data_IF_843497358928
#
_entry.id   IF_843497358928
#
_cell.length_a   1.000
_cell.length_b   1.000
_cell.length_c   1.000
_cell.angle_alpha   90.00
_cell.angle_beta   90.00
_cell.angle_gamma   90.00
#
_symmetry.space_group_name_H-M   'P 1'
#
loop_
_entity.id
_entity.type
_entity.pdbx_description
1 polymer ?
#
# COMPACT_ATOMS: atom_id res chain seq x y z
N UNK A 1 2.98 -29.28 3.17
CA UNK A 1 1.29 -28.82 2.42
C UNK A 1 2.02 -27.52 1.19
N UNK A 2 1.31 -27.68 0.35
CA UNK A 2 1.21 -26.89 -0.59
C UNK A 2 0.59 -25.27 0.12
N UNK A 3 1.43 -24.20 -0.42
CA UNK A 3 1.09 -23.09 0.64
C UNK A 3 0.74 -22.40 -1.19
N UNK A 4 -0.52 -21.51 -1.74
CA UNK A 4 -0.98 -21.33 -2.47
C UNK A 4 -1.03 -19.59 -1.90
N UNK A 5 -0.09 -18.84 -2.70
CA UNK A 5 -0.05 -17.41 -2.73
C UNK A 5 -0.55 -16.76 -3.88
N UNK A 6 -1.20 -15.47 -3.64
CA UNK A 6 -1.95 -14.79 -4.60
C UNK A 6 -1.54 -13.08 -4.81
N UNK A 7 -0.47 -12.90 -5.85
CA UNK A 7 -0.33 -11.66 -5.97
C UNK A 7 -0.35 -10.45 -6.88
N UNK A 8 -1.45 -9.69 -6.41
CA UNK A 8 -2.36 -8.39 -7.13
C UNK A 8 -1.45 -7.23 -7.40
N UNK A 9 -1.18 -7.35 -8.84
CA UNK A 9 -0.36 -5.78 -9.32
C UNK A 9 1.02 -6.61 -9.14
N UNK A 10 1.16 -7.27 -10.64
CA UNK A 10 2.59 -7.82 -11.24
C UNK A 10 3.29 -6.76 -12.05
N UNK A 11 3.67 -5.60 -10.90
CA UNK A 11 4.43 -4.52 -11.13
C UNK A 11 5.44 -5.11 -10.69
N UNK A 12 7.23 -4.30 -10.95
CA UNK A 12 8.31 -4.26 -10.07
C UNK A 12 8.32 -4.87 -8.72
N UNK A 13 7.52 -4.34 -7.91
CA UNK A 13 7.25 -4.66 -6.46
C UNK A 13 7.16 -6.38 -6.28
N UNK A 14 5.43 -6.39 -7.45
CA UNK A 14 5.04 -7.73 -7.24
C UNK A 14 6.22 -9.00 -7.58
N UNK A 15 6.73 -8.50 -8.47
CA UNK A 15 7.97 -9.77 -9.74
C UNK A 15 8.85 -9.91 -8.65
N UNK A 16 9.35 -8.42 -7.82
CA UNK A 16 10.18 -9.29 -7.05
C UNK A 16 9.79 -9.68 -5.82
N UNK A 17 9.79 -10.13 -5.31
CA UNK A 17 8.43 -10.75 -4.04
C UNK A 17 7.88 -11.97 -4.57
N UNK A 18 7.04 -12.19 -5.85
CA UNK A 18 6.54 -13.07 -6.25
C UNK A 18 7.91 -14.18 -6.97
N UNK A 19 8.75 -14.12 -7.00
CA UNK A 19 10.21 -14.57 -8.06
C UNK A 19 10.82 -14.97 -6.16
N UNK A 20 11.14 -14.67 -4.93
CA UNK A 20 11.61 -14.37 -4.10
C UNK A 20 10.47 -15.56 -3.19
N UNK A 21 9.53 -15.56 -3.32
CA UNK A 21 8.18 -16.50 -2.58
C UNK A 21 8.27 -18.27 -3.43
N UNK A 22 8.68 -18.09 -4.90
CA UNK A 22 8.43 -18.99 -6.08
C UNK A 22 10.16 -20.06 -5.65
N UNK A 23 10.86 -19.39 -4.93
CA UNK A 23 11.93 -20.24 -4.50
C UNK A 23 11.79 -21.13 -3.33
N UNK A 24 11.02 -21.12 -2.61
CA UNK A 24 10.22 -22.14 -1.49
C UNK A 24 9.82 -23.06 -2.94
N UNK A 25 9.97 -23.91 -2.28
CA UNK A 25 9.62 -25.55 -3.33
C UNK A 25 8.23 -26.12 -3.17
N UNK A 26 7.41 -25.59 -1.85
CA UNK A 26 6.25 -25.31 -1.09
C UNK A 26 5.33 -24.35 -1.26
N UNK A 27 5.61 -23.36 -2.57
CA UNK A 27 4.65 -22.31 -2.61
C UNK A 27 4.34 -22.08 -3.61
N UNK A 28 3.23 -21.80 -4.50
CA UNK A 28 2.63 -21.80 -5.48
C UNK A 28 2.46 -20.29 -5.51
N UNK A 29 2.69 -19.28 -6.73
CA UNK A 29 2.49 -18.51 -7.14
C UNK A 29 1.47 -18.02 -8.00
N UNK A 30 0.39 -17.37 -7.66
CA UNK A 30 -0.71 -16.83 -8.83
C UNK A 30 -0.33 -15.61 -8.67
N UNK A 31 0.04 -15.08 -10.07
CA UNK A 31 -0.37 -13.67 -10.05
C UNK A 31 -0.79 -12.99 -11.13
N UNK A 32 -1.98 -11.98 -11.01
CA UNK A 32 -2.66 -11.40 -11.67
C UNK A 32 -1.64 -9.91 -12.28
N UNK A 33 -1.75 -10.31 -13.63
CA UNK A 33 -0.82 -9.39 -14.63
C UNK A 33 -2.19 -8.62 -15.05
N UNK A 34 -2.62 -7.75 -15.25
CA UNK A 34 -3.92 -6.67 -16.67
C UNK A 34 -3.21 -5.71 -17.63
N UNK A 35 -2.38 -4.93 -17.25
CA UNK A 35 -1.78 -4.06 -18.87
C UNK A 35 -0.86 -4.62 -19.32
N UNK A 36 -0.16 -5.82 -17.99
CA UNK A 36 1.02 -6.77 -18.43
C UNK A 36 0.96 -7.86 -19.01
N UNK A 37 -0.39 -8.37 -18.43
CA UNK A 37 -0.57 -10.08 -18.68
C UNK A 37 -0.02 -10.22 -20.22
N UNK A 38 0.05 -9.85 -21.69
CA UNK A 38 0.63 -10.55 -22.75
C UNK A 38 2.21 -10.23 -22.78
N UNK A 39 2.81 -9.48 -22.27
CA UNK A 39 4.56 -9.63 -22.34
C UNK A 39 4.54 -9.69 -21.25
N UNK A 40 4.09 -10.59 -20.11
CA UNK A 40 4.28 -11.47 -19.06
C UNK A 40 4.16 -12.58 -18.95
N UNK A 41 3.11 -13.27 -19.55
CA UNK A 41 2.69 -14.36 -19.35
C UNK A 41 3.71 -16.15 -20.07
N UNK A 42 4.36 -15.48 -20.75
CA UNK A 42 5.72 -16.31 -21.17
C UNK A 42 6.73 -16.63 -20.24
N UNK A 43 6.65 -15.36 -19.28
CA UNK A 43 7.73 -15.14 -18.26
C UNK A 43 8.37 -13.75 -18.28
N UNK A 44 8.61 -13.45 -17.00
CA UNK A 44 9.25 -12.04 -16.57
C UNK A 44 10.64 -12.20 -16.24
N UNK A 45 11.19 -11.27 -17.12
CA UNK A 45 12.96 -11.14 -16.91
C UNK A 45 12.97 -10.24 -16.04
N UNK A 46 13.82 -10.71 -15.00
CA UNK A 46 13.96 -9.78 -13.91
C UNK A 46 15.75 -10.00 -13.97
N UNK A 47 15.95 -8.62 -14.03
CA UNK A 47 17.57 -8.53 -14.20
C UNK A 47 17.54 -8.06 -12.95
N UNK A 48 18.45 -8.82 -11.67
CA UNK A 48 18.77 -8.26 -10.15
C UNK A 48 20.11 -8.33 -9.72
N UNK A 49 20.70 -7.15 -9.31
CA UNK A 49 21.96 -7.00 -8.84
C UNK A 49 22.01 -8.10 -7.72
N UNK A 50 20.67 -8.39 -6.60
CA UNK A 50 20.78 -8.92 -5.92
C UNK A 50 21.02 -10.41 -6.21
N UNK A 51 19.74 -10.83 -7.02
CA UNK A 51 19.10 -12.47 -7.07
C UNK A 51 19.88 -12.93 -8.38
N UNK A 52 20.54 -11.91 -9.41
CA UNK A 52 21.10 -12.60 -10.55
C UNK A 52 19.75 -12.40 -11.90
N UNK A 53 19.98 -12.72 -12.60
CA UNK A 53 19.35 -12.75 -14.31
C UNK A 53 18.29 -13.86 -14.03
N UNK A 54 17.24 -13.66 -14.14
CA UNK A 54 16.23 -14.76 -13.95
C UNK A 54 14.94 -14.72 -15.28
N UNK A 55 14.82 -15.59 -16.10
CA UNK A 55 13.01 -16.03 -15.96
C UNK A 55 12.28 -16.50 -15.45
N UNK A 56 11.82 -15.38 -14.76
CA UNK A 56 10.64 -16.01 -13.71
C UNK A 56 9.53 -16.62 -14.16
N UNK A 57 8.93 -17.43 -13.85
CA UNK A 57 7.86 -18.18 -14.41
C UNK A 57 7.07 -18.19 -13.14
N UNK A 58 5.89 -17.44 -12.54
CA UNK A 58 4.69 -17.58 -11.39
C UNK A 58 3.98 -19.09 -12.00
N UNK A 59 3.99 -19.81 -10.94
CA UNK A 59 3.20 -21.22 -11.21
C UNK A 59 1.85 -21.19 -11.68
N UNK A 60 1.33 -19.90 -11.91
CA UNK A 60 0.22 -18.78 -12.83
C UNK A 60 0.60 -17.75 -13.11
N UNK A 61 -0.32 -17.33 -14.22
CA UNK A 61 -0.17 -15.62 -14.43
C UNK A 61 -1.78 -15.71 -15.16
N UNK A 62 -2.84 -14.86 -14.66
CA UNK A 62 -4.01 -14.93 -14.64
C UNK A 62 -4.30 -12.95 -15.22
N UNK A 63 -5.36 -13.19 -16.19
CA UNK A 63 -5.74 -11.82 -16.29
C UNK A 63 -6.37 -10.70 -15.21
N UNK A 64 -7.10 -11.24 -14.57
CA UNK A 64 -8.07 -11.04 -13.72
C UNK A 64 -8.43 -11.36 -12.38
N UNK A 65 -9.19 -11.06 -11.45
CA UNK A 65 -9.73 -11.72 -10.42
C UNK A 65 -10.76 -13.00 -10.55
N UNK A 66 -11.68 -12.86 -11.62
CA UNK A 66 -12.26 -13.84 -12.04
C UNK A 66 -11.54 -15.39 -12.16
N UNK A 67 -10.80 -15.06 -12.97
CA UNK A 67 -9.91 -16.18 -13.60
C UNK A 67 -8.84 -17.06 -12.06
N UNK A 68 -8.52 -15.73 -11.17
CA UNK A 68 -7.57 -16.00 -9.92
C UNK A 68 -8.54 -17.20 -8.84
N UNK A 69 -9.88 -16.77 -8.81
CA UNK A 69 -10.32 -16.73 -7.75
C UNK A 69 -11.44 -17.96 -7.72
N UNK A 70 -10.36 -19.06 -8.09
CA UNK A 70 -10.85 -20.51 -8.49
C UNK A 70 -10.55 -21.25 -7.36
N UNK A 71 -9.85 -21.14 -6.58
CA UNK A 71 -9.23 -21.70 -5.15
C UNK A 71 -9.12 -20.77 -3.55
N UNK A 72 -8.42 -21.31 -2.80
CA UNK A 72 -8.22 -20.63 -1.31
C UNK A 72 -7.04 -19.64 -1.37
N UNK A 73 -6.60 -19.06 -1.23
CA UNK A 73 -5.01 -18.57 -0.86
C UNK A 73 -4.81 -18.32 0.55
N UNK A 74 -3.65 -19.10 1.24
CA UNK A 74 -3.47 -18.49 2.71
C UNK A 74 -2.88 -16.80 2.40
N UNK A 75 -2.19 -16.57 1.54
CA UNK A 75 -1.59 -15.27 1.42
C UNK A 75 -1.86 -14.52 0.23
N UNK A 76 -2.83 -12.89 0.54
CA UNK A 76 -2.53 -12.47 -0.77
C UNK A 76 -2.35 -11.07 -0.52
N UNK A 77 -1.06 -11.02 -1.45
CA UNK A 77 0.19 -9.97 -1.59
C UNK A 77 -0.97 -8.77 -2.66
N UNK A 78 -1.08 -7.68 -1.81
CA UNK A 78 -1.13 -6.46 -2.43
C UNK A 78 -0.31 -5.30 -2.78
N UNK A 79 0.52 -5.89 -4.05
CA UNK A 79 1.37 -5.10 -4.68
C UNK A 79 1.08 -4.10 -5.05
N UNK A 80 0.01 -3.41 -5.65
CA UNK A 80 -0.27 -1.95 -6.29
C UNK A 80 -0.23 -1.19 -5.62
N UNK A 81 0.07 0.06 -6.18
CA UNK A 81 0.08 1.16 -5.80
C UNK A 81 -1.44 1.41 -4.35
N UNK A 82 -1.51 2.43 -3.44
CA UNK A 82 -2.50 2.81 -2.82
C UNK A 82 -3.11 3.75 -3.06
N UNK A 83 -4.19 4.07 -3.99
CA UNK A 83 -4.84 4.90 -4.83
C UNK A 83 -6.58 4.66 -4.27
N UNK A 84 -6.85 5.48 -3.02
CA UNK A 84 -8.11 5.14 -2.53
C UNK A 84 -9.06 5.76 -2.93
N UNK A 85 -8.51 7.50 -3.37
CA UNK A 85 -9.06 8.21 -4.73
C UNK A 85 -9.51 7.62 -5.92
N UNK A 86 -9.11 6.86 -6.20
CA UNK A 86 -9.31 6.14 -7.34
C UNK A 86 -10.14 4.86 -7.51
N UNK A 87 -9.15 3.80 -6.24
CA UNK A 87 -9.80 2.17 -6.24
C UNK A 87 -9.53 1.88 -4.99
N UNK A 88 -10.13 1.81 -3.84
CA UNK A 88 -9.92 1.22 -2.67
C UNK A 88 -9.23 0.31 -2.71
N UNK A 89 -8.06 -0.34 -1.66
CA UNK A 89 -7.56 -1.75 -1.65
C UNK A 89 -8.58 -2.58 -1.10
N UNK A 90 -9.40 -2.07 -0.49
CA UNK A 90 -10.41 -3.59 -0.32
C UNK A 90 -11.50 -3.86 -0.90
N UNK A 91 -11.92 -2.62 -1.95
CA UNK A 91 -12.19 -3.42 -3.25
C UNK A 91 -11.35 -4.07 -4.12
N UNK A 92 -10.33 -3.53 -4.58
CA UNK A 92 -9.54 -4.77 -4.62
C UNK A 92 -9.52 -6.50 -4.40
N UNK A 93 -9.61 -6.37 -3.08
CA UNK A 93 -9.09 -7.34 -2.36
C UNK A 93 -10.62 -8.38 -2.13
N UNK A 94 -12.15 -7.53 -2.00
CA UNK A 94 -12.97 -8.38 -2.03
C UNK A 94 -13.74 -9.46 -2.81
N UNK A 95 -13.30 -9.95 -4.15
CA UNK A 95 -13.35 -11.11 -4.92
C UNK A 95 -13.41 -11.72 -4.14
N UNK A 96 -11.92 -11.72 -3.21
CA UNK A 96 -10.94 -12.83 -2.94
C UNK A 96 -11.23 -13.03 -1.51
N UNK A 97 -11.85 -11.86 -0.52
CA UNK A 97 -11.95 -12.06 0.58
C UNK A 97 -13.88 -12.41 1.60
N UNK A 98 -14.19 -12.02 0.33
CA UNK A 98 -16.05 -12.42 -0.09
C UNK A 98 -15.97 -13.67 -0.41
N UNK A 99 -15.36 -14.76 -1.17
CA UNK A 99 -15.03 -15.67 -1.72
C UNK A 99 -15.84 -16.92 -1.36
N UNK A 100 -16.50 -17.78 -1.73
CA UNK A 100 -16.09 -19.28 -0.96
C UNK A 100 -14.77 -19.96 -0.45
N UNK A 101 -14.46 -19.28 -1.26
CA UNK A 101 -12.82 -19.98 -1.60
C UNK A 101 -12.26 -19.53 0.22
N UNK A 102 -13.20 -18.39 0.57
CA UNK A 102 -12.58 -17.55 1.73
C UNK A 102 -13.31 -17.88 3.02
N UNK A 103 -14.03 -18.66 2.90
CA UNK A 103 -15.20 -18.92 3.85
C UNK A 103 -13.91 -20.02 5.01
N UNK A 104 -14.40 -19.59 6.44
CA UNK A 104 -13.81 -20.07 7.26
C UNK A 104 -14.68 -20.03 8.56
N UNK A 105 -16.05 -20.96 8.00
CA UNK A 105 -16.91 -21.51 8.78
C UNK A 105 -17.11 -22.56 9.46
N UNK A 106 -15.95 -23.60 9.07
CA UNK A 106 -16.13 -24.66 9.43
C UNK A 106 -14.39 -25.21 10.46
N UNK A 107 -13.89 -24.16 10.84
CA UNK A 107 -12.87 -24.47 12.00
C UNK A 107 -12.07 -22.56 12.55
N UNK A 108 -12.35 -22.98 14.18
CA UNK A 108 -11.82 -21.61 15.00
C UNK A 108 -9.90 -22.37 14.99
N UNK A 109 -9.38 -23.31 14.46
CA UNK A 109 -8.24 -23.69 14.14
C UNK A 109 -7.63 -23.12 12.74
N UNK A 110 -6.07 -23.42 12.87
CA UNK A 110 -5.18 -22.08 11.99
C UNK A 110 -5.05 -23.00 10.53
N UNK A 111 -5.99 -23.35 9.64
CA UNK A 111 -5.55 -23.81 8.70
C UNK A 111 -6.66 -23.02 7.43
N UNK A 112 -7.40 -22.90 7.97
CA UNK A 112 -8.62 -21.81 6.69
C UNK A 112 -8.30 -20.48 6.96
N UNK A 113 -8.70 -19.65 5.65
CA UNK A 113 -9.27 -18.24 5.75
C UNK A 113 -7.95 -17.67 5.17
N UNK A 114 -8.00 -16.65 4.35
CA UNK A 114 -6.96 -16.20 3.88
C UNK A 114 -6.03 -14.78 5.12
N UNK A 115 -4.61 -14.30 4.78
CA UNK A 115 -3.84 -13.54 5.27
C UNK A 115 -3.60 -12.52 4.23
N UNK A 116 -3.77 -11.31 4.60
CA UNK A 116 -3.87 -9.90 3.42
C UNK A 116 -2.28 -9.52 3.94
N UNK A 117 -1.09 -9.25 3.18
CA UNK A 117 0.26 -8.88 2.88
C UNK A 117 -0.10 -7.47 2.22
N UNK A 118 0.44 -6.25 2.57
CA UNK A 118 0.35 -5.09 1.93
C UNK A 118 1.79 -4.51 2.15
N UNK A 119 1.66 -4.49 0.58
CA UNK A 119 3.22 -3.76 0.55
C UNK A 119 2.96 -2.62 0.03
N UNK A 120 2.21 -1.78 0.18
CA UNK A 120 2.21 -0.42 -0.04
C UNK A 120 2.85 0.30 0.71
N UNK A 121 2.69 1.58 -0.27
CA UNK A 121 3.29 2.95 0.70
C UNK A 121 2.57 3.74 1.40
N UNK A 122 2.89 4.16 2.47
CA UNK A 122 2.17 5.49 3.13
C UNK A 122 1.43 5.11 5.00
N UNK A 123 0.93 5.90 5.39
CA UNK A 123 0.29 5.18 6.99
C UNK A 123 -0.92 5.52 6.91
N UNK A 124 -1.83 4.45 7.66
CA UNK A 124 -3.11 4.17 7.18
C UNK A 124 -3.66 3.41 6.16
N UNK A 125 -2.62 2.84 5.15
CA UNK A 125 -3.46 2.02 4.36
C UNK A 125 -4.40 0.94 4.85
N UNK A 126 -4.10 0.24 6.23
CA UNK A 126 -4.63 -0.89 6.86
C UNK A 126 -6.10 -0.59 6.87
N UNK A 127 -6.25 0.34 6.94
CA UNK A 127 -7.59 1.40 8.34
C UNK A 127 -8.91 0.66 7.65
N UNK A 128 -8.77 1.09 6.10
CA UNK A 128 -10.20 0.42 5.38
C UNK A 128 -10.36 -0.53 5.40
N UNK A 129 -9.43 -1.14 4.86
CA UNK A 129 -9.17 -3.20 4.85
C UNK A 129 -9.96 -3.40 6.21
N UNK A 130 -9.09 -3.11 7.36
CA UNK A 130 -9.64 -3.39 8.94
C UNK A 130 -11.07 -3.56 8.90
N UNK A 131 -11.70 -2.57 8.82
CA UNK A 131 -12.94 -1.77 9.17
C UNK A 131 -13.74 -2.82 7.63
N UNK A 132 -13.47 -2.88 7.26
CA UNK A 132 -14.16 -4.08 6.37
C UNK A 132 -14.42 -5.18 6.45
N UNK A 133 -13.16 -5.90 6.65
CA UNK A 133 -12.68 -7.34 6.63
C UNK A 133 -12.20 -7.32 8.51
N UNK A 134 -12.68 -7.22 9.64
CA UNK A 134 -12.22 -7.34 10.86
C UNK A 134 -11.63 -8.59 11.23
N UNK A 135 -12.19 -9.56 10.80
CA UNK A 135 -11.29 -10.85 10.66
C UNK A 135 -10.33 -11.10 10.07
N UNK A 136 -10.46 -10.42 8.93
CA UNK A 136 -8.84 -10.98 8.03
C UNK A 136 -7.81 -10.35 8.53
N UNK A 137 -6.64 -11.69 8.80
CA UNK A 137 -5.04 -10.72 9.79
C UNK A 137 -4.68 -10.20 8.52
N UNK A 138 -3.71 -8.87 8.68
CA UNK A 138 -3.52 -7.85 7.51
C UNK A 138 -1.58 -7.64 8.03
N UNK A 139 -0.75 -8.31 7.12
CA UNK A 139 0.29 -7.98 7.44
C UNK A 139 1.11 -7.04 6.48
N UNK A 140 0.96 -5.81 7.42
CA UNK A 140 1.68 -4.44 7.41
C UNK A 140 2.87 -4.59 7.00
N UNK A 141 3.20 -3.80 5.82
CA UNK A 141 4.86 -3.87 5.56
C UNK A 141 5.48 -2.82 5.08
N UNK A 142 7.01 -2.37 5.24
CA UNK A 142 7.28 -0.99 4.88
C UNK A 142 8.62 -1.94 3.56
N UNK A 143 8.26 -1.45 2.47
CA UNK A 143 9.30 -2.09 1.81
C UNK A 143 10.32 -1.17 0.77
N UNK A 144 11.62 -1.25 1.19
CA UNK A 144 12.86 -0.79 1.13
C UNK A 144 13.16 -1.73 -0.54
N UNK A 145 12.78 -1.37 -1.60
CA UNK A 145 13.19 -2.12 -2.41
C UNK A 145 13.72 -0.97 -4.22
N UNK A 146 14.60 -0.67 -4.65
CA UNK A 146 14.86 -0.64 -5.60
C UNK A 146 14.73 -1.31 -6.78
N UNK A 147 13.68 -1.33 -7.84
CA UNK A 147 13.35 -2.11 -8.69
C UNK A 147 12.26 -0.40 -9.85
N UNK A 148 12.46 -1.49 -10.55
CA UNK A 148 11.52 -0.32 -12.05
C UNK A 148 10.90 -1.67 -12.88
N UNK A 149 9.45 -1.39 -13.77
CA UNK A 149 9.18 -2.06 -14.62
C UNK A 149 9.17 -1.44 -16.08
N UNK A 150 10.02 -2.11 -16.69
CA UNK A 150 10.36 -1.80 -18.16
C UNK A 150 9.15 -2.11 -19.30
N UNK A 151 9.15 -1.99 -20.74
CA UNK A 151 8.25 -2.41 -21.34
C UNK A 151 8.84 -3.69 -21.55
N UNK A 152 7.68 -4.41 -21.92
CA UNK A 152 8.63 -5.58 -22.64
C UNK A 152 8.28 -6.47 -21.35
N UNK A 153 7.95 -6.70 -20.45
CA UNK A 153 7.95 -7.31 -19.25
C UNK A 153 9.18 -7.37 -18.08
N UNK A 154 9.85 -6.91 -18.27
CA UNK A 154 11.71 -6.68 -17.91
C UNK A 154 11.36 -6.07 -16.68
N UNK A 155 11.60 -6.42 -15.37
CA UNK A 155 11.93 -5.70 -14.31
C UNK A 155 13.37 -5.60 -14.29
N UNK A 156 13.84 -4.66 -13.84
CA UNK A 156 15.74 -4.27 -13.15
C UNK A 156 15.22 -3.56 -11.52
N UNK A 157 16.11 -4.35 -11.00
CA UNK A 157 16.50 -4.39 -9.42
C UNK A 157 17.52 -4.49 -8.79
N UNK A 158 17.86 -3.44 -7.96
CA UNK A 158 19.09 -2.73 -7.49
C UNK A 158 19.61 -4.39 -6.38
N UNK A 159 20.53 -3.34 -5.70
CA UNK A 159 20.65 -4.40 -4.49
C UNK A 159 20.16 -4.10 -3.63
N UNK A 160 19.35 -2.90 -3.03
CA UNK A 160 18.43 -2.77 -1.56
C UNK A 160 17.02 -3.82 -2.15
N UNK A 161 16.80 -4.59 -1.29
CA UNK A 161 15.68 -5.47 -1.01
C UNK A 161 15.50 -5.31 0.26
N UNK A 162 14.85 -4.99 0.87
CA UNK A 162 14.58 -5.14 2.63
C UNK A 162 12.90 -5.23 2.97
N UNK A 163 12.22 -6.01 3.30
CA UNK A 163 10.76 -5.91 4.14
C UNK A 163 10.31 -6.05 5.10
N UNK A 164 10.30 -4.72 5.90
CA UNK A 164 10.06 -4.64 7.45
C UNK A 164 8.61 -4.82 7.64
N UNK A 165 8.54 -5.68 8.14
CA UNK A 165 6.80 -6.29 8.46
C UNK A 165 6.53 -6.62 9.49
N UNK A 166 4.84 -6.63 9.93
CA UNK A 166 4.06 -6.90 11.66
C UNK A 166 2.66 -6.79 11.26
N UNK A 167 2.37 -7.41 11.70
CA UNK A 167 0.67 -7.81 12.22
C UNK A 167 0.11 -6.05 12.66
N UNK A 168 -0.88 -5.83 11.49
CA UNK A 168 -1.34 -4.51 12.12
C UNK A 168 -2.61 -5.46 13.08
N UNK A 169 -2.41 -4.17 14.41
CA UNK A 169 -3.19 -4.52 15.67
C UNK A 169 -3.77 -3.09 15.74
N UNK A 170 -3.36 -2.14 14.79
CA UNK A 170 -4.28 -1.14 15.34
C UNK A 170 -2.97 0.38 15.12
N UNK A 171 -3.42 1.49 15.28
CA UNK A 171 -2.86 2.94 15.40
C UNK A 171 -3.09 3.01 16.86
N UNK A 172 -1.87 2.70 17.78
CA UNK A 172 -0.90 3.17 18.84
C UNK A 172 -2.10 4.57 19.78
N UNK A 173 -3.24 3.71 20.47
CA UNK A 173 -4.00 4.55 21.26
C UNK A 173 -3.92 3.79 22.47
N UNK A 174 -3.81 4.55 23.62
CA UNK A 174 -3.26 4.44 25.11
C UNK A 174 -4.47 3.21 25.73
N UNK A 175 -4.07 1.65 26.01
CA UNK A 175 -5.44 0.98 26.51
C UNK A 175 -5.91 1.90 27.54
N UNK A 176 -5.32 2.53 28.15
CA UNK A 176 -5.58 3.10 30.11
C UNK A 176 -6.50 4.40 29.64
N UNK A 177 -6.73 4.87 28.69
CA UNK A 177 -7.46 5.97 28.67
C UNK A 177 -8.87 6.34 28.51
N UNK A 178 -9.99 6.63 29.17
CA UNK A 178 -10.71 7.18 28.40
C UNK A 178 -10.81 8.14 27.66
N UNK A 179 -10.57 7.84 26.33
CA UNK A 179 -10.65 8.36 25.09
C UNK A 179 -12.34 8.84 24.79
N UNK A 180 -12.78 10.08 25.36
CA UNK A 180 -14.02 10.38 24.36
C UNK A 180 -14.04 10.19 22.69
N UNK A 181 -14.85 9.25 22.72
CA UNK A 181 -15.04 9.11 21.39
C UNK A 181 -15.14 10.46 20.66
N UNK A 182 -14.39 10.47 19.45
CA UNK A 182 -14.05 11.07 18.81
C UNK A 182 -15.10 10.32 17.32
N UNK A 183 -16.14 10.57 16.76
CA UNK A 183 -16.47 10.33 15.76
C UNK A 183 -15.77 11.29 14.54
N UNK A 184 -14.89 9.96 13.95
CA UNK A 184 -14.22 11.05 13.36
C UNK A 184 -13.79 9.69 12.12
N UNK A 185 -15.07 10.25 10.79
CA UNK A 185 -14.73 8.79 9.81
C UNK A 185 -13.89 8.23 8.97
N UNK A 186 -12.86 8.65 9.68
CA UNK A 186 -11.12 8.70 8.81
C UNK A 186 -10.02 7.54 10.44
N UNK A 187 -10.89 7.49 11.70
CA UNK A 187 -9.62 7.55 12.65
C UNK A 187 -10.28 6.41 13.06
N UNK A 188 -9.56 5.33 13.20
CA UNK A 188 -9.97 4.07 14.11
C UNK A 188 -8.91 4.34 15.55
N UNK A 189 -9.89 4.59 16.15
CA UNK A 189 -8.86 5.13 17.53
C UNK A 189 -8.84 3.85 18.72
N UNK A 190 -9.12 2.39 17.85
CA UNK A 190 -8.96 1.25 18.34
C UNK A 190 -8.40 -0.18 17.93
N UNK A 191 -8.03 0.33 16.85
CA UNK A 191 -7.56 -0.75 15.81
C UNK A 191 -7.24 -2.38 16.44
N UNK A 192 -7.71 -3.69 15.93
CA UNK A 192 -8.14 -4.78 16.71
C UNK A 192 -8.16 -4.69 17.92
N UNK A 193 -8.87 -3.78 18.24
CA UNK A 193 -9.17 -4.38 20.11
C UNK A 193 -10.43 -5.54 19.96
N UNK A 194 -10.07 -6.23 20.96
CA UNK A 194 -11.03 -7.60 21.12
C UNK A 194 -12.28 -7.34 20.66
N UNK A 195 -13.20 -7.91 20.05
CA UNK A 195 -14.19 -8.78 20.60
C UNK A 195 -14.64 -9.76 18.80
N UNK A 196 -15.49 -10.91 19.03
CA UNK A 196 -15.22 -11.83 20.32
C UNK A 196 -14.55 -13.14 20.65
N UNK A 197 -12.97 -13.23 19.77
CA UNK A 197 -12.24 -14.22 19.80
C UNK A 197 -10.84 -14.37 20.76
N UNK A 198 -10.46 -13.25 21.34
CA UNK A 198 -9.60 -12.91 22.24
C UNK A 198 -8.12 -13.35 21.77
N UNK A 199 -7.27 -13.84 22.40
CA UNK A 199 -5.69 -13.66 22.42
C UNK A 199 -5.52 -14.36 21.65
N UNK A 200 -5.99 -15.67 21.21
CA UNK A 200 -5.58 -16.53 20.31
C UNK A 200 -5.54 -16.43 18.79
N UNK A 201 -6.76 -15.50 18.73
CA UNK A 201 -6.50 -14.67 17.31
C UNK A 201 -4.96 -13.99 16.61
N UNK A 202 -4.68 -13.06 17.98
CA UNK A 202 -3.49 -12.60 17.93
C UNK A 202 -2.33 -13.41 17.85
N UNK A 203 -2.14 -14.31 18.62
CA UNK A 203 -1.25 -15.42 18.42
C UNK A 203 -1.13 -16.37 17.18
N UNK A 204 -2.65 -15.97 16.80
CA UNK A 204 -2.18 -17.23 15.62
C UNK A 204 -1.90 -15.96 14.27
N UNK A 205 -2.04 -14.60 14.03
CA UNK A 205 -1.90 -13.78 12.81
C UNK A 205 -0.31 -13.62 13.66
N UNK A 206 0.49 -13.23 14.57
CA UNK A 206 1.72 -13.00 15.13
C UNK A 206 2.78 -14.64 14.27
N UNK A 207 1.75 -15.77 14.52
CA UNK A 207 2.62 -16.71 14.04
C UNK A 207 2.72 -16.94 11.90
N UNK A 208 1.60 -16.27 11.74
CA UNK A 208 1.40 -16.54 10.20
C UNK A 208 2.07 -15.49 10.01
N UNK A 209 2.63 -14.05 10.33
CA UNK A 209 3.54 -12.71 10.23
C UNK A 209 4.79 -13.28 10.14
N UNK A 210 4.88 -14.48 11.28
CA UNK A 210 6.46 -15.08 11.29
C UNK A 210 6.91 -15.59 10.20
N UNK A 211 5.41 -17.21 9.75
CA UNK A 211 5.73 -17.77 9.12
C UNK A 211 5.89 -17.09 7.08
N UNK A 212 5.09 -16.03 7.39
CA UNK A 212 5.44 -15.71 5.92
C UNK A 212 6.86 -14.55 6.24
N UNK A 213 7.19 -13.70 6.97
CA UNK A 213 8.56 -13.52 7.14
C UNK A 213 9.82 -14.58 6.98
N UNK A 214 9.50 -15.86 7.11
CA UNK A 214 10.61 -16.68 6.88
C UNK A 214 10.58 -17.39 5.54
N UNK A 215 9.05 -17.37 4.61
CA UNK A 215 9.08 -17.48 3.41
C UNK A 215 10.01 -16.50 2.57
N UNK A 216 9.95 -15.54 2.72
CA UNK A 216 10.22 -14.60 2.17
C UNK A 216 11.80 -14.65 2.79
N UNK A 217 12.59 -15.01 3.85
CA UNK A 217 13.95 -14.98 3.97
C UNK A 217 14.89 -16.43 3.20
N UNK A 218 14.06 -17.31 3.05
CA UNK A 218 14.31 -18.76 2.33
C UNK A 218 14.35 -18.69 1.14
N UNK A 219 13.10 -17.92 0.99
CA UNK A 219 13.31 -17.40 -0.57
C UNK A 219 14.54 -16.23 -1.59
N UNK A 220 15.49 -16.38 -0.17
CA UNK A 220 16.67 -15.05 -0.52
C UNK A 220 16.19 -13.85 -0.23
N UNK A 221 15.17 -13.41 -0.20
CA UNK A 221 14.94 -12.02 0.76
C UNK A 221 15.10 -11.50 1.87
N UNK A 222 15.04 -10.30 2.12
CA UNK A 222 15.17 -9.92 3.89
C UNK A 222 14.27 -9.14 4.34
N UNK A 223 13.46 -10.12 4.88
CA UNK A 223 12.62 -10.16 5.96
C UNK A 223 12.92 -9.93 7.41
N UNK A 224 12.15 -8.57 7.69
CA UNK A 224 12.40 -8.22 8.90
C UNK A 224 11.12 -7.76 10.17
N UNK A 225 10.71 -8.83 10.86
CA UNK A 225 8.95 -9.27 11.64
C UNK A 225 9.55 -8.45 12.80
N UNK A 226 8.37 -7.23 12.70
CA UNK A 226 8.62 -6.59 14.34
C UNK A 226 7.20 -6.56 14.90
N UNK A 227 7.16 -6.37 16.47
CA UNK A 227 6.22 -6.27 16.52
C UNK A 227 5.09 -5.45 16.67
N UNK A 228 5.58 -3.99 16.45
CA UNK A 228 4.84 -2.95 15.79
C UNK A 228 5.16 -2.49 14.81
N UNK A 229 4.35 -2.44 13.61
CA UNK A 229 4.38 -2.11 12.44
C UNK A 229 4.29 -0.56 12.01
N UNK A 230 3.34 0.03 13.06
CA UNK A 230 3.34 1.65 12.82
C UNK A 230 4.37 2.38 13.27
N UNK A 231 5.22 2.51 13.73
CA UNK A 231 6.44 3.19 13.92
C UNK A 231 7.31 3.09 12.58
N UNK A 232 7.69 1.54 12.27
CA UNK A 232 8.09 1.55 10.59
C UNK A 232 7.59 2.25 9.64
N UNK A 233 6.17 2.28 9.26
CA UNK A 233 5.78 3.10 8.64
C UNK A 233 5.83 4.57 8.81
N UNK A 234 5.60 5.04 9.63
CA UNK A 234 6.16 6.61 9.92
C UNK A 234 7.63 7.34 9.83
N UNK A 235 8.27 6.12 10.10
CA UNK A 235 9.98 5.91 9.90
C UNK A 235 10.17 6.20 8.69
N UNK A 236 9.81 5.46 7.47
CA UNK A 236 9.81 5.21 6.08
C UNK A 236 8.95 6.63 5.69
N UNK A 237 7.68 6.98 5.99
CA UNK A 237 6.80 7.96 5.32
C UNK A 237 7.64 9.51 6.12
N UNK A 238 8.84 9.45 6.52
CA UNK A 238 9.22 10.78 7.19
C UNK A 238 10.01 11.40 5.91
N UNK A 239 10.53 10.11 4.82
CA UNK A 239 11.36 10.40 3.84
C UNK A 239 10.58 10.87 2.97
N UNK A 240 9.09 9.92 2.32
CA UNK A 240 8.06 10.37 1.76
C UNK A 240 7.50 11.73 1.93
N UNK A 241 7.04 12.05 3.18
CA UNK A 241 6.27 13.12 3.15
C UNK A 241 7.52 14.52 2.64
N UNK A 242 8.36 14.52 3.09
CA UNK A 242 9.50 15.60 3.14
C UNK A 242 9.92 15.61 1.84
N UNK A 243 10.95 14.43 1.11
CA UNK A 243 12.00 14.68 -0.08
C UNK A 243 11.08 14.20 -1.23
N UNK A 244 10.22 13.39 -1.27
CA UNK A 244 9.43 12.68 -2.26
C UNK A 244 8.53 13.82 -2.40
N UNK A 245 7.92 14.64 -1.67
CA UNK A 245 6.99 15.25 -2.26
C UNK A 245 7.70 17.21 -2.55
N UNK A 246 8.53 17.01 -1.82
CA UNK A 246 9.99 18.25 -2.60
C UNK A 246 10.07 18.02 -3.89
N UNK A 247 10.65 16.74 -4.41
CA UNK A 247 10.87 16.11 -5.62
C UNK A 247 9.95 16.45 -6.26
N UNK A 248 8.89 16.05 -6.07
CA UNK A 248 7.52 16.24 -6.98
C UNK A 248 6.92 17.21 -6.83
N UNK A 249 6.89 18.42 -6.14
CA UNK A 249 6.36 19.66 -6.27
C UNK A 249 7.44 20.57 -7.12
N UNK A 250 8.88 20.34 -7.06
CA UNK A 250 10.21 21.05 -7.97
C UNK A 250 10.50 20.44 -8.94
N UNK A 251 9.73 19.17 -9.48
CA UNK A 251 9.65 18.47 -11.04
C UNK A 251 11.44 18.10 -10.59
N UNK A 252 12.05 18.17 -9.56
CA UNK A 252 13.49 17.86 -9.46
C UNK A 252 14.24 16.84 -9.12
N UNK A 253 15.28 16.01 -9.65
CA UNK A 253 15.81 14.75 -8.76
C UNK A 253 16.25 15.02 -7.14
N UNK A 254 16.39 14.10 -7.08
CA UNK A 254 16.93 14.22 -5.02
C UNK A 254 18.23 14.99 -5.06
N UNK A 255 19.18 14.85 -5.79
CA UNK A 255 20.66 15.02 -5.80
C UNK A 255 20.65 16.86 -6.57
N UNK A 256 19.33 17.03 -6.90
CA UNK A 256 19.13 18.55 -6.74
C UNK A 256 18.92 19.57 -5.75
N UNK A 257 17.82 19.00 -4.86
CA UNK A 257 17.11 19.04 -3.97
C UNK A 257 18.32 19.53 -2.68
N UNK A 258 19.23 18.16 -2.78
CA UNK A 258 20.12 18.28 -2.06
C UNK A 258 22.18 18.94 -2.43
N UNK A 259 21.54 19.53 -3.20
CA UNK A 259 22.92 20.58 -4.16
C UNK A 259 22.98 21.05 -3.09
N UNK A 260 24.42 21.64 -3.01
CA UNK A 260 24.76 22.92 -2.41
C UNK A 260 24.48 24.33 -2.78
N UNK A 261 23.89 24.31 -4.01
CA UNK A 261 23.29 25.71 -3.99
C UNK A 261 21.77 25.61 -3.57
N UNK A 262 20.69 24.66 -3.37
CA UNK A 262 19.73 24.56 -2.93
C UNK A 262 19.46 24.31 -1.42
N UNK A 263 20.23 23.47 -0.91
CA UNK A 263 20.38 22.83 0.30
C UNK A 263 19.64 23.94 1.61
N UNK A 264 20.85 25.01 1.54
CA UNK A 264 20.04 26.38 2.30
C UNK A 264 18.95 25.90 2.43
N UNK A 265 18.58 26.35 1.49
CA UNK A 265 16.28 26.87 1.35
C UNK A 265 15.68 25.48 1.82
N UNK A 266 15.87 24.35 0.81
CA UNK A 266 15.56 23.09 1.02
C UNK A 266 15.49 22.34 2.42
N UNK A 267 16.53 22.63 2.92
CA UNK A 267 17.09 21.58 4.16
C UNK A 267 15.85 21.97 5.46
N UNK A 268 15.99 23.76 5.95
CA UNK A 268 14.99 23.86 6.75
C UNK A 268 13.22 23.53 6.64
N UNK A 269 13.20 23.45 5.37
CA UNK A 269 11.92 22.83 5.21
C UNK A 269 12.07 21.54 5.40
N UNK A 270 12.68 20.55 4.31
CA UNK A 270 12.44 18.95 4.56
C UNK A 270 12.09 18.69 6.36
N UNK A 271 13.41 19.37 6.96
CA UNK A 271 13.28 18.78 8.63
C UNK A 271 12.26 18.89 9.16
N UNK A 272 11.28 20.47 8.80
CA UNK A 272 10.35 20.68 9.42
C UNK A 272 9.14 20.80 9.29
N UNK A 273 8.92 19.81 7.72
CA UNK A 273 7.69 18.34 7.50
C UNK A 273 8.36 17.17 7.91
N UNK A 274 9.47 16.54 8.46
CA UNK A 274 9.54 15.74 8.76
C UNK A 274 9.24 15.88 10.44
N UNK A 275 9.22 16.68 10.93
CA UNK A 275 8.96 17.15 12.80
C UNK A 275 7.37 17.24 12.59
N UNK A 276 7.00 17.48 11.69
CA UNK A 276 5.06 17.81 11.64
C UNK A 276 4.53 16.20 11.69
N UNK A 277 5.29 15.39 10.76
CA UNK A 277 5.10 13.98 10.20
C UNK A 277 5.47 13.15 12.26
N UNK A 278 6.69 13.31 12.92
CA UNK A 278 6.72 12.91 14.05
C UNK A 278 5.70 13.62 15.05
N UNK A 279 5.24 14.98 15.13
CA UNK A 279 4.40 15.39 15.86
C UNK A 279 2.68 14.56 15.75
N UNK A 280 2.18 14.21 14.55
CA UNK A 280 1.29 13.55 14.55
C UNK A 280 1.65 11.98 14.57
N UNK A 281 2.23 11.34 14.85
CA UNK A 281 3.02 10.04 15.37
C UNK A 281 3.06 10.25 16.71
N UNK A 282 3.31 11.18 17.59
CA UNK A 282 3.10 11.23 18.69
C UNK A 282 1.70 11.47 19.26
N UNK A 283 0.63 11.95 18.49
CA UNK A 283 -0.42 12.24 18.95
C UNK A 283 -1.06 11.45 18.78
N UNK A 284 -0.62 10.45 18.00
CA UNK A 284 -1.45 8.72 18.09
C UNK A 284 -0.40 7.84 18.98
N UNK A 285 0.56 8.22 19.81
CA UNK A 285 0.79 7.35 21.08
C UNK A 285 2.10 6.81 20.47
N UNK A 286 2.99 7.13 19.00
CA UNK A 286 4.07 6.39 18.81
C UNK A 286 5.08 7.08 20.02
N UNK A 287 5.75 6.84 20.32
CA UNK A 287 6.99 7.12 21.72
C UNK A 287 8.08 7.24 20.94
N UNK A 288 8.84 7.94 21.54
CA UNK A 288 10.43 8.27 22.13
C UNK A 288 11.51 7.18 20.88
N UNK A 289 10.94 6.15 21.94
CA UNK A 289 11.66 4.77 21.70
C UNK A 289 11.41 4.30 20.90
N UNK A 290 10.23 4.36 20.24
CA UNK A 290 9.24 3.44 19.11
C UNK A 290 10.25 4.19 17.61
N UNK A 291 10.02 5.86 17.80
CA UNK A 291 10.63 6.39 16.32
C UNK A 291 11.04 7.63 17.03
N UNK A 292 12.57 7.33 17.27
CA UNK A 292 13.10 8.42 18.20
C UNK A 292 13.58 9.84 16.90
N UNK A 293 13.29 10.77 17.32
CA UNK A 293 13.71 12.18 17.20
C UNK A 293 15.04 12.50 15.94
N UNK A 294 16.04 11.40 16.26
CA UNK A 294 17.15 11.28 16.00
C UNK A 294 16.97 10.80 14.08
N UNK A 295 16.36 10.28 14.21
CA UNK A 295 15.44 9.47 12.94
C UNK A 295 15.61 10.46 12.17
N UNK A 296 14.74 11.59 12.07
CA UNK A 296 15.08 12.43 11.34
C UNK A 296 16.50 13.21 10.67
N UNK A 297 16.98 13.52 11.92
CA UNK A 297 18.44 14.06 11.14
C UNK A 297 19.53 12.88 10.53
N UNK A 298 19.31 11.83 11.01
CA UNK A 298 19.61 10.50 10.08
C UNK A 298 19.56 10.37 9.06
N UNK A 299 18.11 10.38 8.77
CA UNK A 299 17.30 10.11 7.31
C UNK A 299 18.05 11.10 5.84
N UNK A 300 17.99 12.99 6.78
CA UNK A 300 18.73 14.03 6.19
C UNK A 300 19.68 13.47 5.98
N UNK A 301 21.14 12.94 6.47
CA UNK A 301 22.39 13.11 6.89
C UNK A 301 22.47 11.24 5.56
N UNK A 302 21.81 10.61 5.97
CA UNK A 302 21.92 9.37 4.95
C UNK A 302 21.72 9.91 3.14
N UNK A 303 20.53 10.72 2.92
CA UNK A 303 19.95 11.24 1.51
C UNK A 303 20.74 12.03 1.32
N UNK A 304 21.78 12.98 1.86
CA UNK A 304 22.57 13.70 1.45
C UNK A 304 23.93 12.93 1.32
N UNK A 305 24.37 12.16 2.38
CA UNK A 305 25.45 11.44 1.75
C UNK A 305 25.39 11.07 0.60
N UNK A 306 24.09 10.44 0.24
CA UNK A 306 24.06 9.20 -0.71
C UNK A 306 23.59 10.17 -2.05
N UNK A 307 23.49 10.93 -1.78
CA UNK A 307 22.79 11.62 -3.54
C UNK A 307 23.09 12.95 -3.44
N UNK A 308 23.90 14.03 -2.79
CA UNK A 308 24.34 15.09 -3.34
C UNK A 308 25.76 14.52 -3.84
N UNK A 309 26.13 16.04 -4.78
CA UNK A 309 27.11 15.41 -6.00
C UNK A 309 28.27 15.86 -5.01
N UNK A 310 29.22 15.28 -5.21
CA UNK A 310 30.78 15.48 -4.59
C UNK A 310 31.35 16.23 -5.76
N UNK A 311 31.88 17.04 -5.59
CA UNK A 311 32.41 17.93 -6.51
C UNK A 311 33.51 17.15 -7.17
N UNK A 312 33.73 16.84 -8.16
CA UNK A 312 35.03 16.65 -8.58
C UNK A 312 36.32 16.98 -8.23
N UNK A 313 36.92 16.26 -7.96
CA UNK A 313 37.96 16.53 -7.00
C UNK A 313 38.61 15.81 -8.54
N UNK A 314 40.00 15.63 -9.49
CA UNK A 314 40.84 15.24 -10.59
C UNK A 314 41.30 13.94 -9.83
N UNK A 315 40.74 12.70 -9.92
CA UNK A 315 41.22 11.27 -9.39
C UNK A 315 40.40 10.04 -9.92
N UNK A 316 41.30 9.71 -10.77
CA UNK A 316 40.84 8.25 -11.44
C UNK A 316 39.61 7.48 -10.78
N UNK A 317 38.46 7.09 -11.55
CA UNK A 317 37.52 6.32 -11.21
C UNK A 317 36.66 5.68 -12.82
N UNK A 318 36.97 4.31 -13.72
CA UNK A 318 36.40 4.58 -14.35
C UNK A 318 35.34 3.30 -14.60
N UNK A 319 35.44 3.13 -13.01
CA UNK A 319 35.19 1.79 -12.71
C UNK A 319 33.47 2.29 -11.78
N UNK A 320 33.55 3.31 -10.66
CA UNK A 320 32.44 4.08 -10.28
C UNK A 320 31.47 4.72 -10.64
N UNK A 321 31.48 5.03 -12.13
CA UNK A 321 30.57 5.80 -12.91
C UNK A 321 29.33 5.92 -13.19
N UNK A 322 29.25 4.40 -13.24
CA UNK A 322 27.36 3.91 -13.26
C UNK A 322 26.74 4.20 -12.44
N UNK A 323 26.91 3.29 -11.16
CA UNK A 323 26.37 3.56 -10.12
C UNK A 323 26.12 5.22 -9.85
N UNK A 324 26.88 6.11 -9.89
CA UNK A 324 27.05 7.16 -9.49
C UNK A 324 26.09 8.05 -9.92
N UNK A 325 25.59 7.62 -11.50
CA UNK A 325 25.42 8.54 -12.08
C UNK A 325 23.72 8.05 -12.04
N UNK A 326 23.50 6.72 -11.80
CA UNK A 326 22.10 6.04 -11.77
C UNK A 326 21.29 6.72 -9.93
N UNK A 327 22.37 6.69 -9.21
CA UNK A 327 22.06 7.57 -7.73
C UNK A 327 22.02 8.69 -8.08
N UNK A 328 22.74 9.58 -8.75
CA UNK A 328 22.39 11.21 -8.32
C UNK A 328 21.20 11.73 -9.71
N UNK A 329 21.07 10.55 -10.56
CA UNK A 329 19.70 10.84 -10.92
C UNK A 329 18.65 9.95 -10.48
N UNK A 330 18.64 9.70 -9.67
CA UNK A 330 17.52 8.85 -8.75
C UNK A 330 15.96 9.46 -8.72
N UNK A 331 15.23 9.82 -9.15
CA UNK A 331 13.84 10.23 -9.16
C UNK A 331 12.69 9.51 -7.96
N UNK A 332 11.79 10.23 -6.81
CA UNK A 332 11.31 9.50 -6.33
C UNK A 332 9.97 8.95 -6.89
N UNK A 333 9.14 8.03 -6.27
CA UNK A 333 8.20 7.21 -7.16
C UNK A 333 6.95 8.27 -7.44
N UNK A 334 6.57 9.32 -6.52
CA UNK A 334 5.71 10.40 -6.74
C UNK A 334 5.95 11.18 -7.82
N UNK A 335 7.79 11.88 -7.77
CA UNK A 335 7.84 12.78 -8.67
C UNK A 335 7.73 11.94 -10.05
N UNK A 336 8.13 10.73 -10.31
CA UNK A 336 7.91 9.98 -11.11
C UNK A 336 6.30 9.86 -11.92
N UNK A 337 5.67 9.22 -11.33
CA UNK A 337 4.07 9.68 -11.44
C UNK A 337 2.90 10.88 -11.64
N UNK A 338 4.30 11.90 -11.23
CA UNK A 338 3.56 13.44 -11.68
C UNK A 338 3.98 13.90 -12.55
N UNK A 339 5.10 13.16 -12.91
CA UNK A 339 6.11 13.36 -14.62
C UNK A 339 5.25 12.97 -15.56
N UNK A 340 4.68 11.58 -15.13
CA UNK A 340 3.66 10.53 -16.05
C UNK A 340 2.55 11.07 -15.96
N UNK A 341 2.10 11.82 -15.69
CA UNK A 341 0.92 12.16 -15.48
C UNK A 341 -0.36 11.25 -14.67
N UNK A 342 0.58 10.36 -13.95
CA UNK A 342 -0.48 9.18 -13.33
C UNK A 342 -0.64 9.78 -11.89
N UNK A 343 -1.89 9.15 -11.01
CA UNK A 343 -2.05 9.21 -9.83
C UNK A 343 -1.00 8.93 -9.10
N UNK A 344 -0.76 9.32 -8.36
CA UNK A 344 0.21 9.02 -7.16
C UNK A 344 -0.34 8.64 -5.71
N UNK A 345 0.43 8.57 -5.05
CA UNK A 345 0.27 7.97 -3.62
C UNK A 345 -0.20 9.18 -2.98
N UNK A 346 -1.15 10.00 -3.22
CA UNK A 346 -1.05 11.76 -2.29
C UNK A 346 -1.43 10.82 -1.47
N UNK A 347 -2.78 10.23 -1.18
CA UNK A 347 -3.57 10.13 -0.13
C UNK A 347 -3.12 9.39 0.69
N UNK A 348 -2.06 8.09 0.86
CA UNK A 348 -1.51 7.18 1.69
C UNK A 348 0.04 7.91 2.53
N UNK A 349 0.26 8.68 1.44
CA UNK A 349 1.70 9.51 1.80
C UNK A 349 1.26 11.03 2.83
N UNK A 350 0.30 12.00 2.39
CA UNK A 350 0.23 13.19 3.13
C UNK A 350 -1.21 13.19 3.38
N UNK A 351 -2.36 12.80 2.27
CA UNK A 351 -3.76 13.14 2.94
C UNK A 351 -3.85 12.43 4.40
N UNK A 352 -3.22 11.05 4.41
CA UNK A 352 -3.82 10.53 5.73
C UNK A 352 -2.90 10.99 7.03
N UNK A 353 -2.04 11.39 7.13
CA UNK A 353 -0.86 12.53 7.87
C UNK A 353 -2.36 12.97 8.15
N UNK A 354 -2.39 14.05 7.01
CA UNK A 354 -3.24 15.78 7.81
C UNK A 354 -4.65 14.75 8.25
N UNK A 355 -5.13 13.67 8.23
CA UNK A 355 -6.82 13.30 8.72
C UNK A 355 -6.45 12.93 9.76
N UNK A 356 -4.99 12.08 10.17
CA UNK A 356 -4.73 12.23 11.80
C UNK A 356 -4.25 13.60 12.71
N UNK A 357 -3.58 14.50 11.99
CA UNK A 357 -3.12 15.72 12.34
C UNK A 357 -4.32 16.31 12.66
N UNK A 358 -5.71 16.51 12.44
CA UNK A 358 -6.79 17.26 12.22
C UNK A 358 -7.75 16.52 13.03
N UNK A 359 -7.51 15.05 13.35
CA UNK A 359 -8.36 14.60 14.72
C UNK A 359 -7.81 14.68 15.57
N UNK A 360 -6.44 15.27 15.77
CA UNK A 360 -5.72 15.28 16.81
C UNK A 360 -5.40 17.45 16.95
N UNK A 361 -5.65 18.20 16.17
CA UNK A 361 -5.95 19.13 16.51
C UNK A 361 -4.10 19.90 16.27
N UNK A 362 -3.47 18.87 15.40
CA UNK A 362 -1.75 19.04 15.35
C UNK A 362 -1.54 19.91 13.99
N UNK A 363 -0.88 21.33 14.38
CA UNK A 363 -0.14 22.20 13.46
C UNK A 363 0.26 20.81 12.28
N UNK A 364 -0.15 21.36 11.28
CA UNK A 364 0.67 20.80 9.55
C UNK A 364 1.29 21.77 8.69
N UNK A 365 1.62 22.85 8.89
CA UNK A 365 1.71 23.89 7.65
C UNK A 365 2.13 23.31 7.00
N UNK A 366 3.02 22.65 6.60
CA UNK A 366 4.29 22.50 5.51
C UNK A 366 3.19 21.06 4.50
N UNK A 367 2.83 20.16 5.67
CA UNK A 367 2.30 18.82 4.72
C UNK A 367 0.64 19.44 4.27
N UNK A 368 0.32 20.40 4.49
CA UNK A 368 -0.93 21.44 3.90
C UNK A 368 -0.77 21.56 2.98
N UNK A 369 0.18 23.07 2.76
CA UNK A 369 0.87 23.21 1.61
C UNK A 369 1.36 22.36 0.32
N UNK A 370 2.08 21.22 0.87
CA UNK A 370 2.59 19.69 0.20
C UNK A 370 1.37 19.31 -0.69
N UNK A 371 -0.22 19.12 0.49
CA UNK A 371 -0.92 18.18 -0.26
C UNK A 371 -1.40 19.16 -1.20
N UNK A 372 -1.86 20.07 -1.00
CA UNK A 372 -2.79 21.21 -1.68
C UNK A 372 -1.77 21.88 -2.97
N UNK A 373 -1.07 21.38 -3.00
CA UNK A 373 -0.09 21.61 -4.56
C UNK A 373 -0.29 20.41 -5.53
N UNK A 374 0.05 19.47 -4.23
CA UNK A 374 -0.05 17.99 -5.56
C UNK A 374 -1.36 17.78 -5.60
N UNK A 375 -2.61 17.96 -5.07
CA UNK A 375 -3.63 17.75 -4.79
C UNK A 375 -3.88 18.08 -6.20
N UNK A 376 -3.92 18.99 -6.85
CA UNK A 376 -4.47 19.84 -8.25
C UNK A 376 -3.60 18.63 -9.28
N UNK A 377 -2.48 18.13 -9.14
CA UNK A 377 -2.31 17.13 -10.53
C UNK A 377 -2.73 15.54 -10.19
N UNK A 378 -2.73 15.66 -8.53
CA UNK A 378 -3.91 14.22 -8.12
C UNK A 378 -5.11 14.25 -8.41
N UNK A 379 -5.87 15.08 -8.88
CA UNK A 379 -7.31 15.15 -9.16
C UNK A 379 -7.47 15.34 -10.37
N UNK A 380 -6.54 16.08 -10.99
CA UNK A 380 -6.54 15.39 -13.07
C UNK A 380 -6.21 14.00 -13.25
N UNK A 381 -4.56 13.75 -12.57
CA UNK A 381 -4.79 12.20 -12.82
C UNK A 381 -5.52 11.29 -12.61
N UNK A 382 -6.52 11.35 -11.18
CA UNK A 382 -7.68 10.54 -10.88
C UNK A 382 -8.56 10.47 -12.03
N UNK A 383 -9.03 11.89 -12.40
CA UNK A 383 -10.17 12.26 -13.66
C UNK A 383 -9.98 11.32 -14.98
N UNK A 384 -8.44 11.71 -15.25
CA UNK A 384 -7.70 10.59 -16.36
C UNK A 384 -8.18 9.26 -16.44
N UNK A 385 -7.49 9.17 -15.37
CA UNK A 385 -7.52 7.52 -15.18
C UNK A 385 -8.66 6.61 -14.72
N UNK A 386 -9.61 7.15 -14.04
CA UNK A 386 -10.71 6.69 -13.73
C UNK A 386 -12.15 7.06 -15.01
N UNK A 387 -11.24 7.63 -16.55
CA UNK A 387 -12.59 7.62 -17.51
C UNK A 387 -11.49 6.41 -18.50
N UNK A 388 -10.54 6.05 -18.00
CA UNK A 388 -9.76 4.63 -19.13
C UNK A 388 -11.19 3.55 -18.94
N UNK A 389 -11.50 2.53 -19.86
CA UNK A 389 -12.51 1.61 -20.00
C UNK A 389 -11.83 0.46 -18.58
N UNK A 390 -10.64 0.12 -18.41
CA UNK A 390 -10.29 -0.44 -17.71
C UNK A 390 -10.51 0.00 -16.21
N UNK A 391 -10.58 1.11 -15.46
CA UNK A 391 -11.07 1.68 -14.47
C UNK A 391 -12.41 1.75 -14.66
N UNK A 392 -13.25 2.29 -15.47
CA UNK A 392 -14.52 2.30 -15.53
C UNK A 392 -15.43 0.83 -15.74
N UNK A 393 -14.40 -0.29 -16.30
CA UNK A 393 -15.05 -1.91 -15.99
C UNK A 393 -14.94 -2.15 -14.90
N UNK A 394 -14.03 -2.10 -14.18
CA UNK A 394 -13.70 -2.39 -12.71
C UNK A 394 -14.46 -1.88 -11.99
N UNK A 395 -15.16 -0.49 -12.26
CA UNK A 395 -16.09 0.85 -11.32
C UNK A 395 -16.98 -0.15 -11.51
N UNK A 396 -17.85 -0.36 -12.85
CA UNK A 396 -18.92 -1.08 -12.77
C UNK A 396 -19.26 -2.18 -12.90
N UNK A 397 -17.74 -3.25 -12.61
CA UNK A 397 -18.41 -4.49 -12.16
C UNK A 397 -18.40 -4.59 -10.61
N UNK A 398 -17.73 -3.61 -9.89
CA UNK A 398 -17.95 -2.76 -8.58
C UNK A 398 -19.35 -2.91 -8.36
N UNK A 399 -19.78 -2.14 -9.03
CA UNK A 399 -21.02 -1.97 -9.09
C UNK A 399 -22.03 -2.52 -8.92
N UNK A 400 -21.62 -3.91 -9.65
CA UNK A 400 -22.96 -4.40 -10.26
C UNK A 400 -22.87 -5.50 -9.36
N UNK A 401 -21.82 -6.20 -8.26
CA UNK A 401 -22.08 -7.08 -7.07
C UNK A 401 -22.85 -6.76 -6.44
N UNK A 402 -23.51 -7.87 -6.39
CA UNK A 402 -24.72 -8.19 -5.14
C UNK A 402 -23.37 -8.06 -3.48
N UNK A 403 -23.94 -7.78 -2.36
CA UNK A 403 -23.02 -7.65 -1.29
C UNK A 403 -23.76 -9.00 -0.65
N UNK A 404 -22.41 -9.77 -0.55
CA UNK A 404 -22.64 -10.72 0.03
C UNK A 404 -22.74 -10.41 1.67
N UNK A 405 -23.64 -9.76 2.71
CA UNK A 405 -23.82 -9.32 3.62
C UNK A 405 -24.15 -9.60 4.91
N UNK A 406 -22.49 -10.58 5.05
CA UNK A 406 -22.33 -11.27 6.04
C UNK A 406 -21.90 -10.01 7.12
N UNK A 407 -22.80 -9.62 8.13
CA UNK A 407 -22.58 -8.87 9.32
C UNK A 407 -22.99 -7.04 9.27
N UNK A 408 -23.73 -6.47 7.79
CA UNK A 408 -23.28 -5.13 7.69
C UNK A 408 -25.03 -4.55 7.53
N UNK A 409 -25.67 -5.54 7.74
CA UNK A 409 -27.34 -4.66 8.12
C UNK A 409 -27.88 -3.74 6.98
N UNK A 410 -28.22 -2.89 7.79
CA UNK A 410 -28.41 -1.23 7.09
C UNK A 410 -27.31 -0.79 6.64
N UNK A 411 -26.09 -0.80 7.24
CA UNK A 411 -25.53 -0.03 6.90
C UNK A 411 -24.57 -0.23 5.74
N UNK A 412 -24.22 -1.47 5.68
CA UNK A 412 -23.59 -1.78 4.17
C UNK A 412 -23.98 -1.57 3.05
N UNK A 413 -25.57 -1.82 3.19
CA UNK A 413 -26.85 -0.91 2.13
C UNK A 413 -26.95 0.14 1.98
N UNK A 414 -26.64 1.65 2.65
CA UNK A 414 -26.18 2.69 2.89
C UNK A 414 -25.19 2.97 2.22
N UNK A 415 -24.19 2.15 2.68
CA UNK A 415 -22.62 2.50 1.92
C UNK A 415 -22.70 2.25 0.30
N UNK A 416 -22.97 1.26 -0.16
CA UNK A 416 -23.59 0.57 -1.22
C UNK A 416 -24.27 2.16 -2.00
N UNK A 417 -25.41 2.25 -1.54
CA UNK A 417 -26.52 3.57 -2.29
C UNK A 417 -25.80 5.01 -2.67
N UNK A 418 -24.80 4.86 -1.65
CA UNK A 418 -23.78 6.31 -1.84
C UNK A 418 -23.17 5.65 -3.12
N UNK A 419 -22.22 4.80 -2.96
CA UNK A 419 -21.30 4.77 -4.16
C UNK A 419 -21.61 4.53 -5.62
N UNK A 420 -23.34 3.77 -6.01
CA UNK A 420 -23.98 3.67 -7.02
C UNK A 420 -24.27 5.07 -7.11
N UNK A 421 -24.53 5.73 -6.35
CA UNK A 421 -25.25 7.59 -6.60
C UNK A 421 -23.72 8.55 -7.25
N UNK A 422 -23.09 8.17 -6.33
CA UNK A 422 -21.55 8.82 -6.26
C UNK A 422 -21.18 8.73 -8.05
N UNK A 423 -21.38 7.39 -8.31
CA UNK A 423 -20.51 6.79 -9.97
C UNK A 423 -21.62 7.20 -11.10
N UNK A 424 -22.80 8.30 -10.81
CA UNK A 424 -23.71 8.28 -11.74
C UNK A 424 -24.75 7.04 -12.16
N UNK A 425 -24.57 5.80 -12.04
CA UNK A 425 -25.12 4.55 -12.62
C UNK A 425 -26.18 4.44 -11.82
N UNK A 426 -27.37 4.64 -12.96
CA UNK A 426 -28.33 4.61 -12.82
C UNK A 426 -29.07 2.94 -12.18
N UNK A 427 -29.72 2.73 -11.52
CA UNK A 427 -30.43 1.60 -11.06
C UNK A 427 -31.23 0.76 -11.94
N UNK A 428 -31.25 0.77 -13.12
CA UNK A 428 -31.56 0.19 -14.73
C UNK A 428 -31.00 -1.01 -14.64
N UNK A 429 -30.36 -1.16 -14.11
CA UNK A 429 -29.68 -2.68 -14.23
C UNK A 429 -30.10 -4.38 -13.67
N UNK A 430 -31.07 -3.63 -12.69
CA UNK A 430 -31.57 -4.58 -12.25
C UNK A 430 -33.15 -4.55 -12.30
N UNK A 431 -34.07 -5.61 -13.47
CA UNK A 431 -35.42 -5.68 -13.39
C UNK A 431 -36.08 -6.60 -12.09
N UNK A 432 -36.47 -4.85 -11.31
CA UNK A 432 -37.53 -4.75 -10.84
C UNK A 432 -38.66 -5.24 -11.66
N UNK A 433 -39.05 -6.32 -11.68
CA UNK A 433 -40.20 -6.77 -11.73
C UNK A 433 -40.92 -5.84 -11.04
N UNK A 434 -42.32 -5.43 -12.06
CA UNK A 434 -43.46 -3.97 -11.47
C UNK A 434 -44.59 -4.99 -11.34
N UNK A 435 -44.20 -5.92 -10.42
CA UNK A 435 -45.53 -6.57 -9.98
C UNK A 435 -45.90 -4.83 -9.25
N UNK A 436 -47.03 -4.85 -9.71
CA UNK A 436 -48.03 -3.94 -9.15
C UNK A 436 -49.01 -4.88 -7.74
N UNK A 437 -48.50 -4.02 -6.65
CA UNK A 437 -50.11 -3.99 -5.88
C UNK A 437 -51.20 -2.98 -5.97
N UNK A 438 -52.30 -4.20 -6.77
CA UNK A 438 -53.51 -3.53 -6.92
C UNK A 438 -54.38 -3.78 -5.75
N UNK A 439 -54.95 -2.54 -5.14
CA UNK A 439 -55.67 -2.94 -3.91
C UNK A 439 -55.23 -1.59 -2.71
N UNK A 440 -55.85 -0.32 -3.22
CA UNK A 440 -56.71 0.78 -2.33
C UNK A 440 -58.04 0.18 -2.31
N UNK A 441 -58.92 0.62 -1.60
CA UNK A 441 -58.93 1.45 -0.40
C UNK A 441 -59.49 0.77 0.96
N UNK A 442 -59.34 1.80 1.75
CA UNK A 442 -60.34 2.35 2.90
C UNK A 442 -59.53 2.70 4.64
N UNK A 443 -59.76 3.17 4.73
CA UNK A 443 -60.59 4.88 5.51
C UNK A 443 -59.33 5.59 5.90
#
# INVERSE_FOLDING_TARGET
>A
MTIDVLVIGMGAVGTVYGYVLSQNSNVQVTAIARSSYDAMKDGIHLKSDKFGDHLFKPYRIVKDAEEANDRPYKYILCAMKCLPDLLPTASILAPFLESKHADTSTSVDLEDGPTVVLLQNGVGIEVPLAHAYPHVPIISSVVWVGANLLPGGVVTHGSLEQLIMGLFTGEGGDPSGAAEHVESEFADPHGYRQQPDGPARLEEGRRRTQAFGDLINNGGGCAVVVDEIQPKRYEKNLWNAAFSSMCAMSRRPVSEVVSPASLPYTLPVVRRTMLEVIYVARAWGITEEQLPLKTVDDTITLTIRNYQRKSESPGTAADAAADTEATLNFKPSMLLDVEAGRPAELEPILGSLLDRARAKGVPTPRLDVAYAVLKCHQAQAVEAHAQTPQYQEHIRKWLARKPTVGGLGTAGRKAWDQAIKRAGLSDAGFGGGKDKIPGKPVQ
#
